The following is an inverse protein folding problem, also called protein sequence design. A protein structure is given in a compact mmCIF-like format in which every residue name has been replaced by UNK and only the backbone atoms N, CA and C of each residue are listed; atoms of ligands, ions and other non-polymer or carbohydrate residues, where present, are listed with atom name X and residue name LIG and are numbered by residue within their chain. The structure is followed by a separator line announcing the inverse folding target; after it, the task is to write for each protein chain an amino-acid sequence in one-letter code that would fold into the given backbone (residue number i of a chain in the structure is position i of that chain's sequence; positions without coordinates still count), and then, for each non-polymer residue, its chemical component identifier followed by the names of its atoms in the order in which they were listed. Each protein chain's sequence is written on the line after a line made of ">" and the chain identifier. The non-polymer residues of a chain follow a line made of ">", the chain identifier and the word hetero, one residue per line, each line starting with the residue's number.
data_IF_211643440077
#
_entry.id   IF_211643440077
#
_cell.length_a   1.000
_cell.length_b   1.000
_cell.length_c   1.000
_cell.angle_alpha   90.00
_cell.angle_beta   90.00
_cell.angle_gamma   90.00
#
_symmetry.space_group_name_H-M   'P 1'
#
loop_
_entity.id
_entity.type
_entity.pdbx_description
1 polymer ?
#
# COMPACT_ATOMS: atom_id res chain seq x y z
N UNK A 1 11.76 7.55 -13.20
CA UNK A 1 11.00 6.78 -14.36
C UNK A 1 9.67 7.11 -13.82
N UNK A 2 9.11 7.32 -15.62
CA UNK A 2 7.54 7.63 -15.28
C UNK A 2 6.56 5.92 -14.26
N UNK A 3 5.81 6.86 -13.80
CA UNK A 3 4.67 6.53 -12.66
C UNK A 3 3.93 5.52 -13.54
N UNK A 4 4.30 4.09 -13.31
CA UNK A 4 3.24 3.02 -13.90
C UNK A 4 2.06 2.74 -13.37
N UNK A 5 1.70 2.81 -13.91
CA UNK A 5 -0.15 2.51 -13.19
C UNK A 5 -0.41 1.46 -13.36
N UNK A 6 0.09 0.15 -14.11
CA UNK A 6 0.14 -1.26 -13.64
C UNK A 6 1.11 -2.31 -13.25
N UNK A 7 1.72 -1.28 -12.14
CA UNK A 7 2.45 -1.67 -11.72
C UNK A 7 2.02 -1.31 -10.23
N UNK A 8 1.22 -2.35 -9.14
CA UNK A 8 0.89 -2.09 -7.88
C UNK A 8 1.38 -2.23 -6.67
N UNK A 9 1.43 -1.83 -6.15
CA UNK A 9 2.26 -2.55 -4.54
C UNK A 9 1.11 -2.26 -3.21
N UNK A 10 1.30 -3.26 -2.49
CA UNK A 10 0.47 -3.47 -1.20
C UNK A 10 1.32 -3.88 -0.10
N UNK A 11 0.61 -3.41 1.39
CA UNK A 11 2.00 -3.40 2.21
C UNK A 11 0.96 -3.85 3.77
N UNK A 12 1.45 -5.45 3.86
CA UNK A 12 0.98 -5.68 5.28
C UNK A 12 2.01 -5.75 6.77
N UNK A 13 1.79 -5.01 7.69
CA UNK A 13 2.99 -5.29 9.17
C UNK A 13 1.89 -5.40 10.11
N UNK A 14 2.12 -6.32 10.02
CA UNK A 14 1.60 -6.85 11.56
C UNK A 14 2.89 -7.88 12.50
N UNK A 15 2.72 -7.08 13.91
CA UNK A 15 3.73 -7.84 15.22
C UNK A 15 3.90 -9.17 15.38
N UNK A 16 2.62 -9.70 15.14
CA UNK A 16 2.35 -10.91 15.24
C UNK A 16 2.62 -11.63 14.15
N UNK A 17 2.75 -11.30 12.88
CA UNK A 17 2.50 -12.49 12.07
C UNK A 17 1.47 -12.83 10.98
N UNK A 18 -0.08 -12.38 11.56
CA UNK A 18 -0.83 -12.84 10.79
C UNK A 18 -1.48 -11.81 9.93
N UNK A 19 -1.85 -12.73 8.71
CA UNK A 19 -2.02 -12.14 7.60
C UNK A 19 -3.87 -11.92 7.69
N UNK A 20 -4.85 -11.40 7.70
CA UNK A 20 -6.24 -11.51 7.46
C UNK A 20 -6.91 -11.86 6.03
N UNK A 21 -7.62 -13.08 6.03
CA UNK A 21 -8.28 -13.60 5.16
C UNK A 21 -8.89 -12.62 4.12
N UNK A 22 -9.29 -11.32 4.39
CA UNK A 22 -9.97 -10.20 3.63
C UNK A 22 -9.18 -9.70 2.75
N UNK A 23 -7.79 -9.65 3.50
CA UNK A 23 -6.51 -8.85 2.71
C UNK A 23 -5.76 -9.65 1.61
N UNK A 24 -6.03 -11.10 2.33
CA UNK A 24 -5.71 -12.27 1.01
C UNK A 24 -6.90 -12.52 -0.01
N UNK A 25 -7.98 -12.75 0.32
CA UNK A 25 -9.27 -12.54 -0.85
C UNK A 25 -9.33 -11.13 -2.15
N UNK A 26 -8.81 -9.90 -0.94
CA UNK A 26 -8.98 -8.40 -1.82
C UNK A 26 -7.98 -9.17 -2.98
N UNK A 27 -6.03 -9.37 -2.36
CA UNK A 27 -5.13 -9.70 -3.52
C UNK A 27 -5.80 -10.42 -4.61
N UNK A 28 -6.25 -11.84 -3.85
CA UNK A 28 -6.62 -12.62 -4.80
C UNK A 28 -7.20 -12.25 -6.29
N UNK A 29 -8.69 -11.29 -5.86
CA UNK A 29 -9.51 -10.83 -6.31
C UNK A 29 -9.26 -9.74 -7.46
N UNK A 30 -7.92 -8.60 -7.24
CA UNK A 30 -7.31 -7.70 -7.88
C UNK A 30 -6.43 -8.61 -9.05
N UNK A 31 -5.32 -9.63 -8.46
CA UNK A 31 -5.01 -10.47 -9.61
C UNK A 31 -5.78 -11.55 -10.68
N UNK A 32 -7.08 -11.64 -10.62
CA UNK A 32 -8.64 -12.13 -11.06
C UNK A 32 -8.61 -10.99 -12.30
N UNK A 33 -8.86 -9.99 -11.92
CA UNK A 33 -10.01 -8.73 -12.45
C UNK A 33 -8.48 -7.88 -13.44
N UNK A 34 -7.17 -7.82 -12.95
CA UNK A 34 -6.09 -7.20 -13.60
C UNK A 34 -4.97 -8.35 -14.18
N UNK A 35 -5.16 -9.43 -14.82
CA UNK A 35 -4.60 -10.51 -14.61
C UNK A 35 -2.86 -9.89 -15.51
N UNK A 36 -2.35 -9.22 -16.25
CA UNK A 36 -1.47 -7.91 -16.50
C UNK A 36 -0.90 -7.44 -16.31
N UNK A 37 -1.02 -6.67 -14.67
CA UNK A 37 -1.01 -6.36 -13.94
C UNK A 37 0.38 -6.59 -13.19
N UNK A 38 1.54 -6.05 -13.00
CA UNK A 38 2.42 -6.53 -11.70
C UNK A 38 1.95 -6.12 -10.04
N UNK A 39 1.61 -7.17 -9.69
CA UNK A 39 1.34 -6.54 -8.21
C UNK A 39 2.27 -7.67 -6.96
N UNK A 40 3.09 -6.68 -6.63
CA UNK A 40 3.72 -6.78 -5.45
C UNK A 40 3.55 -6.67 -3.99
N UNK A 41 3.01 -7.24 -2.95
CA UNK A 41 2.87 -7.25 -1.74
C UNK A 41 4.18 -7.81 -0.95
N UNK A 42 4.27 -6.49 -0.04
CA UNK A 42 5.46 -6.35 0.86
C UNK A 42 4.50 -6.35 2.63
N UNK A 43 5.30 -7.28 2.90
CA UNK A 43 4.73 -8.10 4.39
C UNK A 43 6.11 -8.16 5.49
N UNK A 44 6.18 -8.24 6.54
CA UNK A 44 7.31 -8.12 7.64
C UNK A 44 8.01 -9.59 7.92
N UNK A 45 9.17 -9.75 7.95
CA UNK A 45 9.63 -11.16 8.57
C UNK A 45 8.67 -11.88 9.61
N UNK A 46 7.86 -11.05 10.03
CA UNK A 46 6.86 -12.16 11.43
C UNK A 46 5.55 -12.86 10.12
N UNK A 47 5.17 -12.23 9.51
CA UNK A 47 4.69 -12.61 8.36
C UNK A 47 5.25 -14.12 7.48
N UNK A 48 6.46 -13.33 7.32
CA UNK A 48 6.63 -14.66 6.07
C UNK A 48 6.65 -15.91 6.89
N UNK A 49 7.05 -15.38 8.18
CA UNK A 49 7.24 -16.63 9.06
C UNK A 49 5.92 -17.65 9.59
N UNK A 50 4.78 -17.16 9.63
CA UNK A 50 3.85 -17.58 10.48
C UNK A 50 2.72 -17.95 9.13
N UNK A 51 2.64 -17.16 8.02
CA UNK A 51 1.66 -17.08 7.45
C UNK A 51 1.89 -17.67 5.66
N UNK A 52 2.95 -18.71 5.97
CA UNK A 52 3.41 -19.39 4.67
C UNK A 52 2.45 -20.18 3.31
N UNK A 53 1.56 -20.64 4.06
CA UNK A 53 0.38 -21.21 3.21
C UNK A 53 -0.14 -19.98 2.64
N UNK A 54 -0.32 -18.76 3.36
CA UNK A 54 -1.20 -17.92 2.83
C UNK A 54 -0.09 -17.00 1.04
N UNK A 55 1.06 -17.07 1.59
CA UNK A 55 2.48 -16.37 1.16
C UNK A 55 2.39 -17.60 -0.48
N UNK A 56 2.80 -18.82 0.03
CA UNK A 56 2.50 -19.60 -0.82
C UNK A 56 1.68 -19.54 -2.22
N UNK A 57 0.12 -19.28 -1.68
CA UNK A 57 -1.10 -19.68 -2.31
C UNK A 57 -0.82 -18.15 -3.22
N UNK A 58 -0.39 -16.76 -2.91
CA UNK A 58 -0.41 -15.68 -3.34
C UNK A 58 0.97 -15.40 -4.21
N UNK A 59 1.97 -16.28 -4.25
CA UNK A 59 2.73 -16.68 -4.80
C UNK A 59 2.74 -17.33 -6.30
N UNK A 60 1.84 -18.48 -6.31
CA UNK A 60 1.44 -19.18 -6.86
C UNK A 60 0.69 -18.96 -8.12
N UNK A 61 -0.46 -17.72 -7.01
CA UNK A 61 -1.31 -16.59 -8.09
C UNK A 61 -0.47 -15.71 -8.81
N UNK A 62 1.09 -15.82 -9.17
CA UNK A 62 1.49 -14.43 -9.51
C UNK A 62 1.91 -13.41 -8.68
N UNK A 63 1.32 -13.22 -7.77
CA UNK A 63 2.07 -12.32 -6.78
C UNK A 63 3.19 -12.21 -6.35
N UNK A 64 3.82 -10.38 -6.46
CA UNK A 64 5.46 -11.13 -6.13
C UNK A 64 5.08 -10.86 -4.49
N UNK A 65 5.62 -11.19 -3.68
CA UNK A 65 5.76 -11.20 -2.04
C UNK A 65 7.39 -10.86 -1.78
N UNK A 66 7.44 -10.08 -1.20
CA UNK A 66 8.83 -9.54 -0.75
C UNK A 66 8.48 -9.35 1.04
N UNK A 67 9.40 -8.87 1.33
CA UNK A 67 9.98 -9.43 2.89
C UNK A 67 10.70 -7.80 3.12
N UNK A 68 9.68 -6.77 3.60
CA UNK A 68 10.37 -5.22 3.74
C UNK A 68 11.87 -4.96 4.30
N UNK A 69 11.89 -6.67 5.34
CA UNK A 69 13.44 -5.97 6.44
C UNK A 69 14.44 -6.83 5.91
N UNK A 70 14.17 -8.11 5.04
CA UNK A 70 15.20 -8.19 4.13
C UNK A 70 15.69 -7.10 2.72
N UNK A 71 14.65 -6.22 2.07
CA UNK A 71 14.22 -5.54 1.19
C UNK A 71 15.03 -4.06 1.69
N UNK A 72 15.17 -3.85 2.74
CA UNK A 72 15.67 -2.57 3.79
C UNK A 72 17.45 -3.06 4.16
N UNK A 73 17.61 -4.40 3.95
CA UNK A 73 19.03 -4.74 3.81
C UNK A 73 20.09 -4.44 2.49
N UNK A 74 19.27 -3.94 1.32
CA UNK A 74 19.93 -3.95 0.32
C UNK A 74 19.18 -2.63 -0.65
N UNK A 75 18.57 -1.98 0.60
CA UNK A 75 17.66 -0.48 -0.32
C UNK A 75 18.57 0.13 -0.67
N UNK A 76 17.90 1.00 -2.07
CA UNK A 76 18.86 2.11 -2.39
C UNK A 76 18.68 3.46 -1.91
N UNK A 77 17.90 3.33 -0.71
CA UNK A 77 17.64 4.37 0.27
C UNK A 77 18.70 5.03 0.76
N UNK A 78 18.48 6.14 1.56
CA UNK A 78 19.58 7.06 2.00
C UNK A 78 19.90 6.40 3.33
N UNK A 79 21.44 5.88 4.25
CA UNK A 79 20.91 5.10 5.33
C UNK A 79 20.47 5.63 6.34
N UNK A 80 20.43 7.20 6.58
CA UNK A 80 19.16 7.68 7.11
C UNK A 80 17.81 7.13 7.42
N UNK A 81 17.22 7.04 6.19
CA UNK A 81 15.65 7.00 5.91
C UNK A 81 15.76 5.29 6.51
N UNK A 82 17.01 3.97 5.82
CA UNK A 82 16.92 2.80 6.53
C UNK A 82 17.13 2.92 8.00
N UNK A 83 17.93 3.69 8.32
CA UNK A 83 17.91 3.64 9.63
C UNK A 83 16.38 4.05 10.77
N UNK A 84 15.59 4.76 9.86
CA UNK A 84 14.73 5.61 10.89
C UNK A 84 13.63 4.21 10.30
N UNK A 85 13.80 3.96 9.28
CA UNK A 85 12.77 2.40 8.79
C UNK A 85 12.48 1.42 9.53
N UNK A 86 14.20 0.93 10.30
CA UNK A 86 14.06 -0.20 10.98
C UNK A 86 14.29 0.04 12.47
N UNK A 87 14.16 1.28 12.82
CA UNK A 87 13.55 1.58 14.45
C UNK A 87 12.06 1.34 14.65
N UNK A 88 11.38 2.23 13.52
CA UNK A 88 9.56 1.73 13.06
C UNK A 88 9.69 0.62 13.81
N UNK A 89 9.72 0.07 12.06
CA UNK A 89 9.76 -2.23 12.52
C UNK A 89 10.08 -2.29 13.28
N UNK A 90 10.99 -2.16 14.10
CA UNK A 90 11.68 -2.60 15.57
C UNK A 90 10.02 -2.49 16.42
N UNK A 91 10.24 -1.07 16.70
CA UNK A 91 9.34 -0.49 17.59
C UNK A 91 7.83 -1.51 17.12
N UNK A 92 7.11 -1.43 15.91
CA UNK A 92 5.83 -2.02 15.82
C UNK A 92 6.29 -3.22 16.16
N UNK A 93 7.13 -4.04 16.21
CA UNK A 93 7.49 -5.76 16.34
C UNK A 93 7.21 -5.79 18.32
N UNK A 94 8.12 -4.51 19.03
CA UNK A 94 7.68 -4.37 20.28
C UNK A 94 6.74 -3.94 20.94
N UNK A 95 6.15 -3.18 20.40
CA UNK A 95 4.59 -2.65 21.16
C UNK A 95 3.51 -3.63 20.82
N UNK A 96 3.30 -4.68 19.93
CA UNK A 96 2.41 -5.40 19.77
C UNK A 96 1.24 -4.55 19.19
N UNK A 97 1.23 -3.52 18.94
CA UNK A 97 -0.20 -1.93 18.67
C UNK A 97 -0.10 -2.20 17.23
N UNK A 98 -1.42 -1.92 16.69
CA UNK A 98 -1.60 -1.85 15.46
C UNK A 98 -1.49 -0.44 15.07
N UNK A 99 -1.25 0.32 15.86
CA UNK A 99 -1.07 2.08 15.81
C UNK A 99 0.55 2.06 14.70
N UNK A 100 1.36 1.59 15.66
CA UNK A 100 2.49 1.61 15.71
C UNK A 100 2.84 0.75 13.85
N UNK A 101 2.35 -0.44 13.46
CA UNK A 101 2.01 -1.35 12.63
C UNK A 101 1.72 -0.12 11.40
N UNK A 102 0.44 0.77 11.69
CA UNK A 102 0.18 1.67 10.48
C UNK A 102 0.98 2.67 10.59
N UNK A 103 1.44 3.00 11.25
CA UNK A 103 2.59 4.34 11.45
C UNK A 103 3.79 4.01 10.26
N UNK A 104 4.11 2.56 10.61
CA UNK A 104 5.52 1.84 10.00
C UNK A 104 4.88 1.89 8.43
N UNK A 105 3.35 1.48 7.91
CA UNK A 105 3.22 1.40 6.19
C UNK A 105 3.14 2.76 6.32
N UNK A 106 2.70 3.82 6.85
CA UNK A 106 2.24 5.31 6.54
C UNK A 106 3.54 5.88 5.82
N UNK A 107 4.70 5.46 6.54
CA UNK A 107 5.98 5.59 6.21
C UNK A 107 7.03 5.01 5.43
N UNK A 108 7.06 3.68 5.47
CA UNK A 108 7.42 2.82 4.97
C UNK A 108 7.30 2.87 3.12
N UNK A 109 6.13 3.05 2.86
CA UNK A 109 5.52 3.65 1.61
C UNK A 109 6.11 4.76 0.72
N UNK A 110 6.72 5.68 1.39
CA UNK A 110 7.33 6.84 0.71
C UNK A 110 9.12 6.61 0.82
N UNK A 111 9.23 5.26 0.94
CA UNK A 111 11.10 4.31 0.80
C UNK A 111 11.04 4.08 -1.00
N UNK A 112 12.19 4.82 -1.59
CA UNK A 112 12.47 4.20 -3.10
C UNK A 112 12.66 2.60 -2.84
N UNK A 113 12.94 1.75 -2.15
CA UNK A 113 12.46 0.67 -2.31
C UNK A 113 10.79 -0.03 -2.00
N UNK A 114 10.15 0.77 -2.02
CA UNK A 114 8.73 0.57 -2.10
C UNK A 114 8.34 1.20 -3.50
N UNK A 115 8.65 2.11 -4.01
CA UNK A 115 8.81 2.85 -4.98
C UNK A 115 8.91 2.77 -6.26
N UNK A 116 10.31 1.70 -5.91
CA UNK A 116 10.48 0.99 -7.36
C UNK A 116 9.83 0.12 -7.75
N UNK A 117 8.59 -0.57 -7.02
CA UNK A 117 8.16 -1.37 -7.09
C UNK A 117 6.74 -1.36 -7.91
N UNK A 118 6.47 0.07 -8.09
CA UNK A 118 5.29 1.00 -8.74
C UNK A 118 4.37 1.91 -7.68
N UNK A 119 2.96 1.90 -7.78
CA UNK A 119 1.91 2.75 -6.91
C UNK A 119 1.49 2.04 -6.11
N UNK A 120 1.96 2.61 -5.04
CA UNK A 120 1.55 2.35 -3.64
C UNK A 120 -0.11 2.25 -3.60
N UNK A 121 -0.83 1.22 -2.99
CA UNK A 121 -2.08 2.07 -2.78
C UNK A 121 -2.50 0.72 -1.57
N UNK A 122 -3.15 1.58 -0.28
CA UNK A 122 -4.08 0.77 0.93
C UNK A 122 -4.50 -0.56 0.24
N UNK A 123 -4.82 -1.96 1.28
CA UNK A 123 -5.09 -3.14 0.85
C UNK A 123 -6.94 -2.77 0.91
N UNK A 124 -7.57 -1.92 1.41
CA UNK A 124 -8.54 -1.88 1.04
C UNK A 124 -9.11 -1.10 -0.62
N UNK A 125 -7.90 -1.11 -0.85
CA UNK A 125 -8.36 0.26 -2.71
C UNK A 125 -8.30 -0.78 -3.51
N UNK A 126 -9.09 -1.01 -4.43
CA UNK A 126 -9.29 -1.32 -5.31
C UNK A 126 -8.84 -1.24 -6.68
N UNK A 127 -8.19 -1.61 -7.50
CA UNK A 127 -8.15 -0.68 -8.74
C UNK A 127 -8.56 -2.08 -9.80
N UNK A 128 -9.93 -1.71 -10.40
CA UNK A 128 -10.58 -2.14 -11.05
C UNK A 128 -10.88 -1.75 -12.67
N UNK A 129 -10.73 -0.76 -13.17
CA UNK A 129 -10.52 -0.29 -14.79
C UNK A 129 -9.31 -0.31 -15.15
N UNK A 130 -9.17 -0.58 -16.60
CA UNK A 130 -7.63 -0.70 -17.18
C UNK A 130 -7.44 1.29 -17.87
N UNK A 131 -6.76 1.58 -17.44
CA UNK A 131 -6.26 2.92 -17.97
C UNK A 131 -5.53 1.99 -19.63
N UNK A 132 -6.05 2.66 -20.83
CA UNK A 132 -5.42 3.34 -22.04
C UNK A 132 -3.80 3.55 -21.52
N UNK A 133 -3.81 3.98 -20.91
CA UNK A 133 -2.34 5.55 -20.57
C UNK A 133 -1.95 4.41 -19.12
N UNK A 134 -0.98 3.50 -19.35
CA UNK A 134 0.18 2.59 -18.44
C UNK A 134 1.02 3.63 -17.76
N UNK A 135 0.91 4.94 -18.18
CA UNK A 135 2.08 5.40 -17.68
C UNK A 135 1.36 7.00 -17.41
N UNK A 136 1.90 7.75 -16.16
CA UNK A 136 1.68 9.10 -15.81
C UNK A 136 2.77 10.00 -16.22
N UNK A 137 2.58 10.82 -16.61
CA UNK A 137 3.45 12.17 -16.73
C UNK A 137 3.45 13.17 -15.93
N UNK A 138 3.73 12.75 -14.45
CA UNK A 138 3.38 13.45 -13.32
C UNK A 138 4.65 12.93 -12.59
N UNK A 139 5.45 14.26 -11.45
CA UNK A 139 6.31 13.91 -10.65
C UNK A 139 5.85 13.11 -9.40
N UNK A 140 4.59 13.54 -8.81
CA UNK A 140 3.59 12.83 -7.71
C UNK A 140 2.70 12.33 -8.00
N UNK A 141 2.03 11.32 -7.46
CA UNK A 141 0.23 10.57 -7.60
C UNK A 141 0.40 10.88 -6.29
N UNK A 142 -0.82 11.37 -5.68
CA UNK A 142 -1.58 11.26 -4.47
C UNK A 142 -3.15 11.32 -4.53
N UNK A 143 -2.96 9.94 -3.76
CA UNK A 143 -4.63 9.58 -3.88
C UNK A 143 -5.62 10.11 -2.31
N UNK A 144 -6.27 10.46 -1.90
CA UNK A 144 -6.72 10.92 -0.51
C UNK A 144 -8.49 10.62 -0.99
N UNK A 145 -9.05 10.27 0.18
CA UNK A 145 -10.52 10.19 0.50
C UNK A 145 -11.25 11.83 -0.19
N UNK A 146 -13.02 11.77 -0.51
CA UNK A 146 -13.33 12.72 -1.16
C UNK A 146 -13.01 13.91 0.26
N UNK A 147 -13.24 14.74 0.44
CA UNK A 147 -13.52 16.20 1.11
C UNK A 147 -13.10 15.69 2.73
N UNK A 148 -11.57 16.49 3.02
CA UNK A 148 -11.86 17.25 4.48
C UNK A 148 -10.58 16.35 5.60
N UNK A 149 -9.91 15.51 4.99
CA UNK A 149 -8.88 14.93 5.83
C UNK A 149 -7.80 14.24 4.90
N UNK A 150 -6.78 14.71 4.27
CA UNK A 150 -5.52 14.70 3.65
C UNK A 150 -5.50 13.00 4.47
N UNK A 151 -5.30 11.99 3.82
CA UNK A 151 -4.38 11.20 3.81
C UNK A 151 -4.67 10.28 2.38
N UNK A 152 -3.26 9.46 2.50
CA UNK A 152 -2.81 9.36 1.16
C UNK A 152 -2.95 8.08 0.88
N UNK A 153 -4.17 7.31 0.88
CA UNK A 153 -4.35 5.92 0.23
C UNK A 153 -3.58 5.62 -0.83
N UNK A 154 -2.83 6.20 -1.79
CA UNK A 154 -2.34 5.88 -2.89
C UNK A 154 -1.65 6.76 -3.18
N UNK A 155 -0.06 6.52 -3.14
CA UNK A 155 1.49 7.38 -3.34
C UNK A 155 2.53 6.33 -4.58
N UNK A 156 2.43 7.34 -5.23
CA UNK A 156 3.54 7.22 -6.13
C UNK A 156 4.46 8.50 -6.79
N UNK A 157 5.78 8.27 -7.13
CA UNK A 157 6.81 9.14 -7.51
C UNK A 157 7.24 8.79 -8.77
N UNK A 158 8.00 9.74 -9.27
CA UNK A 158 8.41 9.55 -10.84
C UNK A 158 9.71 9.15 -10.00
N UNK A 159 10.63 8.15 -9.59
CA UNK A 159 11.84 8.27 -9.44
C UNK A 159 12.83 9.29 -10.07
N UNK A 160 12.71 9.37 -11.16
CA UNK A 160 13.91 10.68 -11.72
C UNK A 160 13.92 11.70 -11.50
N UNK A 161 12.81 12.34 -10.71
CA UNK A 161 12.77 13.81 -9.38
C UNK A 161 12.40 13.53 -8.06
N UNK A 162 13.32 11.97 -7.93
CA UNK A 162 12.48 11.83 -6.18
C UNK A 162 14.02 12.59 -5.18
N UNK A 163 15.32 12.77 -5.60
CA UNK A 163 16.13 13.00 -4.81
C UNK A 163 15.83 14.60 -4.07
N UNK A 164 15.42 15.28 -4.73
CA UNK A 164 14.81 16.41 -4.04
C UNK A 164 13.45 15.93 -2.79
N UNK A 165 13.18 15.06 -3.14
CA UNK A 165 11.92 14.66 -2.18
C UNK A 165 12.97 14.08 -1.43
N UNK A 166 13.54 13.28 -1.13
CA UNK A 166 14.36 12.55 -0.21
C UNK A 166 15.10 13.64 0.79
N UNK A 167 15.93 14.65 -0.12
CA UNK A 167 16.26 15.26 0.86
C UNK A 167 15.51 16.14 1.79
N UNK A 168 14.46 16.30 1.49
CA UNK A 168 13.01 17.22 2.49
C UNK A 168 12.70 16.37 3.52
N UNK A 169 12.55 15.20 3.22
CA UNK A 169 12.24 14.29 3.99
C UNK A 169 13.01 13.76 5.09
N UNK A 170 14.43 13.90 4.34
CA UNK A 170 15.15 13.54 5.73
C UNK A 170 15.46 14.55 6.73
N UNK A 171 15.62 15.96 6.32
CA UNK A 171 14.71 17.19 7.42
C UNK A 171 14.02 17.47 7.94
N UNK A 172 13.01 17.27 7.31
CA UNK A 172 11.75 16.83 8.15
C UNK A 172 11.36 15.65 9.12
N UNK A 173 12.11 14.50 8.82
CA UNK A 173 12.26 13.79 9.88
C UNK A 173 13.45 14.18 10.55
N UNK A 174 14.27 14.90 11.04
CA UNK A 174 15.23 15.60 11.71
C UNK A 174 14.45 16.56 12.49
N UNK A 175 13.52 17.51 12.08
CA UNK A 175 12.99 18.39 12.18
C UNK A 175 12.19 17.73 13.68
N UNK A 176 11.81 16.78 13.82
CA UNK A 176 10.38 15.86 14.38
C UNK A 176 10.68 14.89 15.12
N UNK A 177 12.11 14.20 15.01
CA UNK A 177 12.74 12.98 15.46
C UNK A 177 13.57 12.99 16.12
N UNK A 178 14.90 14.52 15.32
CA UNK A 178 16.26 14.31 15.75
C UNK A 178 17.38 13.23 14.80
N UNK A 179 18.37 13.42 14.90
CA UNK A 179 18.93 12.61 14.63
C UNK A 179 19.09 11.46 15.54
N UNK A 180 19.53 10.26 14.57
CA UNK A 180 19.61 8.70 15.47
C UNK A 180 20.66 8.54 16.57
N UNK A 181 20.53 8.14 17.73
CA UNK A 181 19.48 7.11 18.09
C UNK A 181 17.62 8.40 18.07
N UNK A 182 16.82 7.84 17.58
CA UNK A 182 15.66 8.34 17.18
C UNK A 182 14.68 8.26 18.54
N UNK A 183 13.76 9.72 19.15
CA UNK A 183 13.39 9.69 20.16
C UNK A 183 12.04 8.54 19.87
N UNK A 184 11.41 7.35 21.04
CA UNK A 184 10.29 6.62 20.63
C UNK A 184 9.17 7.54 20.86
N UNK A 185 9.09 8.29 21.77
CA UNK A 185 8.15 9.07 22.50
C UNK A 185 7.99 10.20 21.25
N UNK A 186 8.25 10.78 20.31
CA UNK A 186 8.22 11.25 19.42
C UNK A 186 7.48 10.62 17.82
N UNK A 187 7.58 9.38 17.60
CA UNK A 187 7.40 8.59 16.25
C UNK A 187 5.89 7.80 16.55
N UNK A 188 5.69 8.44 17.75
CA UNK A 188 4.11 7.60 17.97
C UNK A 188 2.75 9.03 17.11
N UNK A 189 1.87 8.17 16.48
CA UNK A 189 1.05 8.97 16.87
C UNK A 189 0.79 9.74 15.45
N UNK A 190 1.98 10.18 14.23
CA UNK A 190 2.07 11.06 13.37
C UNK A 190 1.48 9.94 12.16
N UNK A 191 0.70 10.66 10.86
CA UNK A 191 -0.08 10.21 10.09
C UNK A 191 1.27 10.41 8.61
N UNK A 192 0.80 9.52 7.98
CA UNK A 192 2.30 9.64 6.78
C UNK A 192 2.49 10.78 6.11
N UNK A 193 1.51 11.22 6.44
CA UNK A 193 0.77 12.99 6.25
C UNK A 193 2.08 13.86 6.73
N UNK A 194 2.57 13.24 7.84
CA UNK A 194 3.23 14.31 8.45
C UNK A 194 4.49 14.41 7.82
N UNK A 195 5.09 13.16 7.38
CA UNK A 195 6.47 13.35 6.57
C UNK A 195 6.68 13.41 5.14
N UNK A 196 5.45 13.81 4.23
CA UNK A 196 5.18 14.46 3.36
C UNK A 196 6.15 15.78 3.04
N UNK A 197 7.17 16.14 2.11
CA UNK A 197 7.65 17.54 2.30
C UNK A 197 6.61 19.02 2.00
N UNK A 198 6.99 19.61 3.27
CA UNK A 198 6.24 20.92 2.61
C UNK A 198 6.00 21.62 1.15
N UNK A 199 7.38 21.26 0.20
CA UNK A 199 7.52 22.24 -0.86
C UNK A 199 6.38 21.26 -1.66
N UNK A 200 5.74 20.16 -1.28
CA UNK A 200 5.11 19.51 -2.26
C UNK A 200 3.68 19.97 -1.83
N UNK A 201 3.28 20.82 -3.43
CA UNK A 201 1.73 21.26 -3.31
C UNK A 201 1.03 19.90 -3.05
N UNK A 202 0.40 19.30 -2.35
CA UNK A 202 -0.38 17.74 -2.26
C UNK A 202 -2.04 18.44 -3.01
N UNK A 203 -2.51 19.47 -3.16
CA UNK A 203 -3.26 19.85 -4.19
C UNK A 203 -3.28 19.85 -5.48
N UNK A 204 -1.98 20.37 -6.15
CA UNK A 204 -1.76 20.19 -7.29
C UNK A 204 -1.21 18.90 -8.30
N UNK A 205 -0.99 17.85 -7.02
CA UNK A 205 -0.36 16.73 -7.26
C UNK A 205 -1.71 15.88 -6.68
N UNK A 206 -2.69 15.97 -6.05
CA UNK A 206 -3.06 15.12 -5.63
C UNK A 206 -4.71 15.13 -5.31
N UNK A 207 -5.23 14.55 -6.86
CA UNK A 207 -6.64 14.39 -6.81
C UNK A 207 -6.42 13.43 -7.73
N UNK A 208 -6.70 12.05 -7.25
CA UNK A 208 -7.49 11.24 -8.28
C UNK A 208 -8.85 11.25 -8.46
N UNK A 209 -9.18 13.03 -8.59
CA UNK A 209 -10.32 13.13 -9.40
C UNK A 209 -9.92 12.80 -10.91
N UNK A 210 -9.17 12.07 -11.70
CA UNK A 210 -9.48 11.97 -12.85
C UNK A 210 -10.95 11.36 -13.14
N UNK A 211 -11.33 11.49 -14.44
CA UNK A 211 -12.16 11.18 -14.42
C UNK A 211 -11.77 10.07 -15.18
N UNK A 212 -10.90 9.72 -15.81
CA UNK A 212 -10.02 8.14 -15.89
C UNK A 212 -10.06 7.18 -14.44
N UNK A 213 -9.99 7.64 -13.45
CA UNK A 213 -10.25 6.39 -11.91
C UNK A 213 -11.12 6.72 -11.38
N UNK A 214 -12.15 8.07 -11.21
CA UNK A 214 -13.14 7.96 -10.39
C UNK A 214 -14.61 7.02 -10.14
N UNK A 215 -14.36 6.30 -11.81
CA UNK A 215 -15.45 4.81 -11.32
C UNK A 215 -14.46 3.61 -11.36
N UNK A 216 -13.54 3.69 -11.06
CA UNK A 216 -12.26 2.34 -11.58
C UNK A 216 -11.54 1.87 -10.29
N UNK A 217 -12.25 2.67 -9.37
CA UNK A 217 -11.51 2.71 -7.95
C UNK A 217 -12.58 2.39 -6.49
N UNK A 218 -12.71 1.02 -6.24
CA UNK A 218 -13.75 1.12 -5.02
C UNK A 218 -12.56 0.82 -3.59
N UNK A 219 -13.15 1.70 -2.74
CA UNK A 219 -12.81 2.09 -1.30
C UNK A 219 -13.66 2.00 -0.20
N UNK A 220 -13.47 1.31 1.01
CA UNK A 220 -14.79 1.53 2.41
C UNK A 220 -13.41 2.07 3.73
N UNK A 221 -13.35 2.48 4.08
CA UNK A 221 -12.91 2.97 5.37
C UNK A 221 -12.34 1.63 6.37
N UNK A 222 -11.93 0.45 5.88
CA UNK A 222 -11.75 -0.67 7.35
C UNK A 222 -10.96 -0.18 8.09
N UNK A 223 -9.37 0.53 8.04
CA UNK A 223 -8.07 -0.10 8.74
C UNK A 223 -8.18 1.48 10.32
N UNK A 224 -9.24 2.35 9.08
CA UNK A 224 -9.02 4.15 9.97
C UNK A 224 -9.65 4.19 11.43
N UNK A 225 -9.96 3.09 11.97
CA UNK A 225 -10.71 3.32 13.63
C UNK A 225 -10.67 2.07 14.53
N UNK A 226 -10.67 2.37 15.74
CA UNK A 226 -10.23 1.68 16.67
C UNK A 226 -11.09 0.17 16.92
N UNK A 227 -10.49 -0.52 16.30
CA UNK A 227 -11.30 -2.20 15.70
C UNK A 227 -11.23 -2.16 14.65
N UNK A 228 -10.41 -1.66 13.81
CA UNK A 228 -10.52 -1.84 12.43
C UNK A 228 -9.84 -3.23 12.13
N UNK A 229 -8.88 -3.62 12.82
CA UNK A 229 -7.74 -4.97 12.85
C UNK A 229 -8.91 -5.93 13.89
N UNK A 230 -9.85 -5.86 14.02
CA UNK A 230 -10.87 -7.01 14.43
C UNK A 230 -11.58 -7.24 13.37
N UNK A 231 -12.01 -6.54 12.81
CA UNK A 231 -13.28 -6.14 11.57
C UNK A 231 -12.22 -7.12 10.34
N UNK A 232 -10.94 -6.87 10.23
CA UNK A 232 -10.10 -7.70 9.01
C UNK A 232 -10.06 -8.63 9.43
N UNK A 233 -9.60 -9.33 10.83
CA UNK A 233 -9.56 -10.68 11.32
C UNK A 233 -10.64 -11.46 12.03
N UNK A 234 -11.84 -10.85 11.48
CA UNK A 234 -13.30 -11.41 11.85
C UNK A 234 -13.29 -12.55 11.06
N UNK A 235 -14.17 -13.50 10.78
CA UNK A 235 -14.02 -15.33 10.58
C UNK A 235 -15.49 -14.81 10.00
N UNK A 236 -16.97 -13.76 9.97
CA UNK A 236 -18.17 -13.69 9.56
C UNK A 236 -18.08 -13.82 8.21
N UNK A 237 -17.21 -13.53 7.50
CA UNK A 237 -16.74 -13.88 6.11
C UNK A 237 -17.30 -12.42 5.22
N UNK A 238 -17.64 -11.08 5.76
CA UNK A 238 -18.36 -10.51 5.63
C UNK A 238 -17.32 -9.03 5.53
N UNK A 239 -16.90 -9.14 4.01
CA UNK A 239 -16.06 -8.09 3.16
C UNK A 239 -16.49 -7.28 2.28
N UNK A 240 -17.49 -6.28 2.98
CA UNK A 240 -18.04 -5.03 2.27
C UNK A 240 -17.25 -3.84 1.07
N UNK A 241 -15.77 -3.96 1.12
CA UNK A 241 -14.78 -3.49 0.05
C UNK A 241 -15.15 -4.38 -0.92
N UNK A 242 -15.10 -6.43 -0.65
CA UNK A 242 -15.16 -7.03 -2.21
C UNK A 242 -16.28 -7.18 -2.47
N UNK A 243 -17.29 -7.16 -1.91
CA UNK A 243 -18.57 -7.11 -2.48
C UNK A 243 -19.25 -6.57 -3.22
N UNK A 244 -19.33 -4.86 -2.59
CA UNK A 244 -18.45 -3.56 -3.71
C UNK A 244 -17.71 -3.73 -4.25
N UNK A 245 -16.80 -4.45 -4.95
CA UNK A 245 -15.87 -4.44 -6.26
C UNK A 245 -16.62 -5.32 -6.83
N UNK A 246 -16.79 -6.71 -6.82
CA UNK A 246 -17.59 -7.41 -7.29
C UNK A 246 -19.22 -6.78 -7.65
N UNK A 247 -19.81 -6.32 -7.31
CA UNK A 247 -21.16 -5.24 -7.80
C UNK A 247 -20.78 -4.39 -8.46
N UNK A 248 -19.51 -3.55 -8.19
CA UNK A 248 -19.32 -3.00 -9.70
C UNK A 248 -19.27 -3.50 -11.10
N UNK A 249 -18.51 -4.61 -10.74
CA UNK A 249 -18.00 -5.32 -12.04
C UNK A 249 -19.43 -5.70 -12.64
N UNK A 250 -20.38 -6.46 -11.60
CA UNK A 250 -21.61 -6.89 -12.30
C UNK A 250 -22.47 -5.80 -13.35
N UNK A 251 -22.26 -4.57 -11.82
CA UNK A 251 -23.30 -3.55 -12.98
C UNK A 251 -22.49 -2.76 -14.31
N UNK A 252 -21.56 -3.32 -14.62
CA UNK A 252 -20.61 -2.88 -15.82
C UNK A 252 -20.12 -1.19 -15.74
N UNK A 253 -20.26 -0.92 -14.23
CA UNK A 253 -19.33 0.35 -14.57
C UNK A 253 -18.03 -0.03 -14.41
N UNK A 254 -17.57 -1.08 -14.48
CA UNK A 254 -16.17 -1.26 -14.91
C UNK A 254 -15.76 -2.34 -16.53
N UNK A 255 -15.36 -2.01 -17.10
CA UNK A 255 -14.95 -2.85 -18.69
C UNK A 255 -13.71 -4.17 -18.10
N UNK A 256 -14.43 -5.10 -17.62
CA UNK A 256 -12.71 -6.28 -17.91
C UNK A 256 -12.82 -6.66 -19.44
N UNK A 257 -11.57 -5.79 -20.14
CA UNK A 257 -10.54 -6.10 -21.15
C UNK A 257 -10.42 -7.59 -21.09
N UNK A 258 -11.74 -8.50 -21.90
CA UNK A 258 -11.62 -9.57 -22.41
C UNK A 258 -11.01 -10.57 -21.00
N UNK A 259 -12.01 -10.74 -19.98
CA UNK A 259 -11.69 -12.17 -19.06
C UNK A 259 -11.94 -13.07 -20.24
N UNK A 260 -11.27 -13.68 -21.08
CA UNK A 260 -10.79 -15.08 -22.01
C UNK A 260 -9.85 -15.63 -21.00
N UNK A 261 -10.71 -16.54 -19.26
CA UNK A 261 -9.76 -17.49 -18.80
C UNK A 261 -10.85 -17.94 -18.27
N UNK A 262 -11.01 -19.09 -19.06
CA UNK A 262 -12.24 -20.19 -18.52
C UNK A 262 -11.18 -20.87 -17.64
N UNK A 263 -11.64 -21.07 -16.14
CA UNK A 263 -11.63 -21.64 -15.15
C UNK A 263 -12.75 -21.96 -15.45
N UNK A 264 -13.18 -23.38 -15.55
CA UNK A 264 -14.21 -24.13 -14.80
C UNK A 264 -13.43 -24.81 -13.66
N UNK A 265 -14.42 -24.01 -12.78
CA UNK A 265 -13.97 -25.02 -11.15
C UNK A 265 -15.22 -26.02 -11.35
N UNK A 266 -14.36 -27.03 -11.80
CA UNK A 266 -15.27 -28.59 -12.12
C UNK A 266 -15.17 -28.72 -9.98
N UNK A 267 -16.85 -28.87 -9.66
CA UNK A 267 -17.45 -29.30 -9.06
C UNK A 267 -16.88 -30.76 -9.07
N UNK A 268 -16.58 -31.31 -8.00
CA UNK A 268 -16.74 -32.70 -7.65
C UNK A 268 -15.98 -32.76 -6.36
#
# INVERSE_FOLDING_TARGET
>A
MPIMLNRHVKMWIHPDGLIPAKIINRLIFQRKIRPQDYLTFFVNQSCMNLEKTKIKLLTDLGIKIKNINASLAKAPDDPFLVAFARQILAKAALSKTVCDSVFATDFLRLLKVVQQEGVYSNNDVLFLNFSDEIFLRKQYLFGCHAQGIPDTYIFAMDLDYSDIFYEELIEKIKEICGDPPFNDSEMSGLTGLAFIPDSINMTAYGHLNFPETRGNVIFEKDNAQRGGEKKLHSDDGDDPVLAAAEEALKRGYVQAKDLAFNYRVSAA
#
